data_IF_784121531539
#
_entry.id   IF_784121531539
#
_cell.length_a   1.000
_cell.length_b   1.000
_cell.length_c   1.000
_cell.angle_alpha   90.00
_cell.angle_beta   90.00
_cell.angle_gamma   90.00
#
_symmetry.space_group_name_H-M   'P 1'
#
loop_
_entity.id
_entity.type
_entity.pdbx_description
1 polymer ?
#
# COMPACT_ATOMS: atom_id res chain seq x y z
N UNK A 1 24.10 13.80 -13.62
CA UNK A 1 23.72 13.24 -14.80
C UNK A 1 23.59 11.75 -14.04
N UNK A 2 22.96 11.13 -14.61
CA UNK A 2 22.08 9.50 -14.67
C UNK A 2 21.28 9.57 -13.46
N UNK A 3 19.70 8.72 -13.97
CA UNK A 3 18.61 9.72 -14.04
C UNK A 3 17.50 8.45 -13.40
N UNK A 4 16.51 9.48 -12.66
CA UNK A 4 15.49 9.52 -11.82
C UNK A 4 14.48 8.21 -12.28
N UNK A 5 14.75 6.63 -11.99
CA UNK A 5 13.37 6.21 -12.61
C UNK A 5 12.25 6.52 -12.29
N UNK A 6 11.28 7.09 -13.30
CA UNK A 6 9.78 7.26 -12.79
C UNK A 6 9.21 6.01 -12.91
N UNK A 7 8.71 6.15 -11.23
CA UNK A 7 7.10 5.13 -11.05
C UNK A 7 6.16 5.92 -11.74
N UNK A 8 5.30 4.97 -13.01
CA UNK A 8 3.87 5.21 -13.25
C UNK A 8 3.35 4.33 -12.41
N UNK A 9 2.09 6.00 -12.03
CA UNK A 9 0.86 5.19 -11.09
C UNK A 9 -0.14 4.54 -12.09
N UNK A 10 -0.35 3.37 -12.18
CA UNK A 10 -1.52 2.09 -12.99
C UNK A 10 -2.42 3.20 -12.87
N UNK A 11 -3.04 3.93 -14.48
CA UNK A 11 -3.96 4.33 -14.75
C UNK A 11 -5.22 3.02 -14.42
N UNK A 12 -6.73 3.56 -14.02
CA UNK A 12 -7.69 2.39 -13.70
C UNK A 12 -7.80 2.03 -15.02
N UNK A 13 -8.34 1.22 -15.97
CA UNK A 13 -8.22 0.52 -16.71
C UNK A 13 -9.91 0.41 -16.87
N UNK A 14 -10.26 1.26 -18.09
CA UNK A 14 -12.09 1.36 -18.54
C UNK A 14 -12.55 0.04 -18.93
N UNK A 15 -13.55 -0.24 -18.42
CA UNK A 15 -14.12 -1.35 -18.83
C UNK A 15 -14.09 -1.16 -20.67
N UNK A 16 -13.58 -2.06 -21.37
CA UNK A 16 -13.67 -1.97 -23.01
C UNK A 16 -15.00 -3.50 -22.91
N UNK A 17 -15.52 -3.03 -23.79
CA UNK A 17 -17.32 -3.52 -23.74
C UNK A 17 -16.16 -5.22 -24.74
N UNK A 18 -16.90 -6.32 -23.77
CA UNK A 18 -16.71 -7.54 -24.52
C UNK A 18 -17.74 -7.77 -25.53
N UNK A 19 -16.36 -7.84 -26.52
CA UNK A 19 -16.90 -8.32 -27.81
C UNK A 19 -16.90 -9.92 -27.98
N UNK A 20 -18.08 -10.60 -27.68
CA UNK A 20 -17.92 -11.98 -27.64
C UNK A 20 -17.92 -12.08 -29.24
N UNK A 21 -16.72 -12.74 -29.85
CA UNK A 21 -16.76 -13.43 -30.99
C UNK A 21 -17.17 -15.11 -30.99
N UNK A 22 -18.51 -14.81 -31.15
CA UNK A 22 -19.06 -16.23 -32.53
C UNK A 22 -18.67 -15.77 -33.46
N UNK A 23 -17.83 -16.87 -34.41
CA UNK A 23 -17.26 -16.82 -35.13
C UNK A 23 -17.97 -18.20 -35.83
N UNK A 24 -19.16 -17.84 -36.14
CA UNK A 24 -19.58 -19.18 -36.87
C UNK A 24 -20.33 -18.57 -38.49
N UNK A 25 -19.53 -18.62 -39.48
CA UNK A 25 -19.63 -18.80 -40.45
C UNK A 25 -20.96 -19.61 -41.39
N UNK A 26 -21.67 -19.01 -42.26
CA UNK A 26 -22.38 -19.94 -43.27
C UNK A 26 -24.01 -18.60 -43.96
N UNK A 27 -23.57 -18.04 -44.74
CA UNK A 27 -24.64 -18.11 -46.24
C UNK A 27 -25.88 -18.29 -45.57
N UNK A 28 -26.94 -17.26 -45.99
CA UNK A 28 -27.81 -17.28 -47.02
C UNK A 28 -28.54 -15.74 -46.87
N UNK A 29 -29.11 -15.69 -48.20
CA UNK A 29 -29.85 -14.33 -48.40
C UNK A 29 -30.78 -13.81 -47.56
N UNK A 30 -30.72 -12.72 -46.67
CA UNK A 30 -32.26 -12.32 -46.41
C UNK A 30 -32.20 -11.07 -47.30
N UNK A 31 -32.98 -11.17 -48.56
CA UNK A 31 -34.00 -10.42 -49.05
C UNK A 31 -34.41 -9.42 -48.62
N UNK A 32 -34.04 -8.21 -48.14
CA UNK A 32 -34.95 -7.07 -47.42
C UNK A 32 -36.00 -6.45 -48.63
N UNK A 33 -37.23 -7.23 -48.37
CA UNK A 33 -37.98 -6.64 -49.34
C UNK A 33 -38.22 -5.33 -48.19
N UNK A 34 -37.49 -4.09 -48.44
CA UNK A 34 -37.99 -2.84 -48.76
C UNK A 34 -39.26 -2.78 -49.21
N UNK A 35 -40.66 -3.14 -48.68
CA UNK A 35 -41.92 -2.47 -49.04
C UNK A 35 -41.81 -1.04 -49.19
N UNK A 36 -41.57 -0.80 -49.75
CA UNK A 36 -41.58 0.56 -50.42
C UNK A 36 -42.33 1.64 -49.30
N UNK A 37 -42.48 1.68 -48.29
CA UNK A 37 -43.93 3.03 -48.07
C UNK A 37 -44.32 4.25 -48.84
N UNK A 38 -45.46 4.25 -49.39
CA UNK A 38 -46.10 4.90 -50.14
C UNK A 38 -45.38 6.18 -50.30
N UNK A 39 -44.99 7.16 -50.62
CA UNK A 39 -44.55 8.81 -50.68
C UNK A 39 -45.61 9.34 -49.70
N UNK A 40 -46.73 8.77 -49.99
CA UNK A 40 -47.40 9.53 -49.68
C UNK A 40 -48.24 9.67 -47.91
N UNK A 41 -48.21 8.41 -47.13
CA UNK A 41 -47.65 8.54 -46.08
C UNK A 41 -46.35 8.81 -44.96
N UNK A 42 -45.48 9.00 -45.80
CA UNK A 42 -44.33 9.64 -45.37
C UNK A 42 -44.85 11.03 -45.40
N UNK A 43 -45.15 11.18 -46.51
CA UNK A 43 -45.34 13.21 -46.96
C UNK A 43 -46.47 13.42 -45.48
N UNK A 44 -47.40 12.73 -45.24
CA UNK A 44 -48.59 12.82 -44.68
C UNK A 44 -47.59 12.72 -42.75
N UNK A 45 -46.97 12.02 -42.68
CA UNK A 45 -46.04 11.98 -41.47
C UNK A 45 -45.37 12.97 -40.98
N UNK A 46 -45.02 13.50 -41.94
CA UNK A 46 -43.67 15.06 -42.18
C UNK A 46 -44.61 15.93 -41.65
N UNK A 47 -45.90 15.74 -42.64
CA UNK A 47 -46.85 17.36 -42.36
C UNK A 47 -47.36 17.65 -41.42
N UNK A 48 -47.54 16.15 -40.38
CA UNK A 48 -48.08 16.02 -39.30
C UNK A 48 -46.70 16.91 -38.33
N UNK A 49 -45.79 16.11 -37.68
CA UNK A 49 -44.78 16.80 -37.28
C UNK A 49 -44.40 17.64 -37.33
N UNK A 50 -44.33 18.36 -38.72
CA UNK A 50 -44.29 19.76 -38.71
C UNK A 50 -45.26 20.75 -38.29
N UNK A 51 -46.61 20.58 -38.27
CA UNK A 51 -47.67 20.84 -37.79
C UNK A 51 -47.57 20.95 -36.29
N UNK A 52 -47.39 19.53 -35.60
CA UNK A 52 -47.10 19.62 -34.34
C UNK A 52 -46.03 20.16 -33.40
N UNK A 53 -44.79 20.50 -34.19
CA UNK A 53 -43.91 21.44 -33.71
C UNK A 53 -43.85 22.75 -33.97
N UNK A 54 -44.86 23.15 -35.18
CA UNK A 54 -45.22 24.49 -34.62
C UNK A 54 -45.94 25.01 -33.97
N UNK A 55 -46.89 24.20 -33.24
CA UNK A 55 -48.03 24.15 -32.47
C UNK A 55 -47.50 24.19 -31.25
N UNK A 56 -45.74 23.72 -31.06
CA UNK A 56 -45.52 23.32 -29.77
C UNK A 56 -44.56 24.67 -29.67
N UNK A 57 -44.26 25.34 -30.78
CA UNK A 57 -43.96 26.93 -30.81
C UNK A 57 -42.35 26.78 -30.00
N UNK A 58 -41.08 27.41 -30.41
CA UNK A 58 -39.96 27.51 -30.16
C UNK A 58 -39.34 27.27 -28.93
N UNK A 59 -40.53 27.88 -27.88
CA UNK A 59 -40.24 28.20 -26.57
C UNK A 59 -41.33 26.69 -25.53
N UNK A 60 -41.88 25.83 -26.11
CA UNK A 60 -42.52 25.56 -25.49
C UNK A 60 -41.67 24.81 -23.85
N UNK A 61 -40.94 24.30 -23.85
CA UNK A 61 -40.03 23.58 -22.87
C UNK A 61 -38.82 24.87 -21.70
N UNK A 62 -39.55 25.65 -21.43
CA UNK A 62 -38.63 26.04 -20.09
C UNK A 62 -38.16 25.42 -18.83
N UNK A 63 -37.51 24.78 -18.89
CA UNK A 63 -37.06 23.40 -17.47
C UNK A 63 -36.64 24.67 -16.88
N UNK A 64 -36.98 24.71 -15.81
CA UNK A 64 -36.19 25.81 -14.16
C UNK A 64 -35.57 24.99 -13.56
N UNK A 65 -34.47 24.89 -13.07
CA UNK A 65 -33.87 23.74 -11.56
C UNK A 65 -34.46 24.21 -10.51
N UNK A 66 -35.20 23.40 -10.57
CA UNK A 66 -36.43 23.22 -8.92
C UNK A 66 -35.08 23.12 -7.85
N UNK A 67 -35.47 24.10 -7.12
CA UNK A 67 -35.18 23.89 -5.73
C UNK A 67 -35.79 23.02 -4.33
N UNK A 68 -35.81 21.86 -4.08
CA UNK A 68 -36.30 21.16 -3.24
C UNK A 68 -36.61 21.32 -1.85
N UNK A 69 -35.53 21.91 -1.41
CA UNK A 69 -35.39 22.70 -0.20
C UNK A 69 -34.96 24.16 -0.24
N UNK A 70 -35.75 24.73 0.95
CA UNK A 70 -35.98 26.10 1.60
C UNK A 70 -34.09 26.34 1.52
N UNK A 71 -33.88 25.78 2.32
CA UNK A 71 -32.73 26.05 2.67
C UNK A 71 -31.46 26.14 1.85
N UNK A 72 -30.61 27.03 1.27
CA UNK A 72 -29.27 27.18 0.21
C UNK A 72 -28.49 26.24 1.21
N UNK A 73 -28.22 25.59 0.15
CA UNK A 73 -26.43 24.53 0.45
C UNK A 73 -25.28 24.89 -0.23
N UNK A 74 -23.99 25.30 0.25
CA UNK A 74 -22.97 25.21 -0.64
C UNK A 74 -22.68 24.03 -1.40
N UNK A 75 -22.37 24.19 -3.06
CA UNK A 75 -22.13 23.47 -3.55
C UNK A 75 -21.14 22.67 -3.67
N UNK A 76 -20.61 21.13 -3.66
CA UNK A 76 -19.32 20.59 -3.49
C UNK A 76 -18.56 21.22 -5.00
N UNK A 77 -17.56 22.32 -4.83
CA UNK A 77 -16.41 22.70 -4.84
C UNK A 77 -15.25 21.70 -5.08
N UNK A 78 -14.42 21.97 -6.76
CA UNK A 78 -13.37 20.68 -6.44
C UNK A 78 -12.07 21.54 -5.40
N UNK A 79 -11.59 20.89 -4.56
CA UNK A 79 -10.58 21.47 -3.69
C UNK A 79 -9.39 20.27 -4.00
N UNK A 80 -8.27 20.89 -4.66
CA UNK A 80 -7.65 20.70 -5.59
C UNK A 80 -5.80 20.02 -4.43
N UNK A 81 -5.43 19.18 -4.69
CA UNK A 81 -4.24 19.00 -3.74
C UNK A 81 -3.21 19.98 -3.86
N UNK A 82 -2.68 20.34 -2.84
CA UNK A 82 -1.43 21.04 -2.26
C UNK A 82 0.18 20.53 -3.00
N UNK A 83 -0.12 21.67 -4.52
CA UNK A 83 1.38 21.37 -5.12
C UNK A 83 2.39 22.64 -4.47
N UNK A 84 3.14 22.75 -3.49
CA UNK A 84 3.81 23.59 -3.44
C UNK A 84 5.13 24.02 -4.17
N UNK A 85 5.22 25.46 -4.30
CA UNK A 85 6.93 25.60 -5.56
C UNK A 85 8.14 25.48 -5.36
N UNK A 86 8.19 25.51 -3.98
CA UNK A 86 9.90 24.89 -3.17
C UNK A 86 9.03 23.53 -1.95
N UNK A 87 10.44 22.93 -1.82
CA UNK A 87 10.06 22.47 -0.79
C UNK A 87 10.39 22.92 0.92
N UNK A 88 9.73 22.13 1.51
CA UNK A 88 9.85 22.58 3.03
C UNK A 88 11.06 22.60 3.53
N UNK A 89 12.02 21.60 3.35
CA UNK A 89 13.08 21.12 3.63
C UNK A 89 13.62 20.78 2.50
N UNK A 90 15.20 20.77 2.45
CA UNK A 90 16.20 20.36 1.55
C UNK A 90 16.19 19.00 1.37
N UNK A 91 16.68 17.80 2.25
CA UNK A 91 16.79 17.17 2.58
C UNK A 91 15.37 16.07 3.85
N UNK A 92 15.08 14.77 2.54
CA UNK A 92 14.24 14.47 4.26
C UNK A 92 15.34 13.95 5.07
N UNK A 93 14.69 13.73 6.31
CA UNK A 93 15.55 13.18 7.60
C UNK A 93 15.56 11.85 7.59
N UNK A 94 16.91 10.88 7.60
CA UNK A 94 17.54 10.06 7.90
C UNK A 94 16.85 8.81 9.11
N UNK A 95 16.34 7.68 8.90
CA UNK A 95 15.97 7.06 9.99
C UNK A 95 17.49 7.10 11.05
N UNK A 96 16.60 7.42 12.63
CA UNK A 96 18.08 7.01 13.38
C UNK A 96 17.47 5.37 14.36
N UNK A 97 16.38 5.01 13.95
CA UNK A 97 16.16 3.63 14.32
C UNK A 97 16.36 2.24 13.18
N UNK A 98 17.99 2.26 13.39
CA UNK A 98 18.51 1.39 12.44
C UNK A 98 18.56 -0.22 12.97
N UNK A 99 18.75 -1.07 12.31
CA UNK A 99 18.52 -2.59 13.37
C UNK A 99 19.44 -2.65 14.34
N UNK A 100 20.70 -1.93 14.03
CA UNK A 100 21.96 -2.06 15.27
C UNK A 100 21.46 -0.94 16.49
N UNK A 101 20.61 -0.01 16.17
CA UNK A 101 19.58 0.89 17.33
C UNK A 101 18.88 0.11 17.91
N UNK A 102 18.45 -0.55 17.01
CA UNK A 102 17.10 -1.33 17.92
C UNK A 102 17.45 -2.64 18.43
N UNK A 103 18.39 -3.71 18.53
CA UNK A 103 18.78 -4.13 19.21
C UNK A 103 20.31 -4.00 19.96
N UNK A 104 20.13 -3.75 20.84
CA UNK A 104 21.31 -3.27 21.66
C UNK A 104 21.94 -4.16 22.47
N UNK A 105 22.06 -5.72 22.67
CA UNK A 105 23.05 -6.66 23.70
C UNK A 105 21.61 -7.73 24.26
N UNK A 106 22.35 -8.86 23.95
CA UNK A 106 22.35 -9.90 24.87
C UNK A 106 22.33 -9.78 26.59
N UNK A 107 21.05 -10.84 26.65
CA UNK A 107 21.07 -10.87 28.29
C UNK A 107 21.00 -12.27 28.55
N UNK A 108 22.32 -12.26 29.05
CA UNK A 108 23.21 -13.55 29.73
C UNK A 108 22.67 -13.48 31.15
N UNK A 109 21.40 -13.17 31.64
CA UNK A 109 21.25 -13.51 33.24
C UNK A 109 20.88 -15.16 33.26
N UNK A 110 20.90 -15.57 34.23
CA UNK A 110 20.37 -16.90 34.82
C UNK A 110 19.14 -17.19 34.19
N UNK A 111 18.19 -16.28 34.24
CA UNK A 111 16.49 -16.65 33.72
C UNK A 111 16.80 -16.47 32.26
N UNK A 112 17.37 -15.59 32.09
CA UNK A 112 17.38 -15.84 30.29
C UNK A 112 17.98 -17.08 30.06
N UNK A 113 19.29 -17.54 29.85
CA UNK A 113 20.15 -18.44 30.25
C UNK A 113 18.80 -19.96 30.05
N UNK A 114 18.41 -20.46 31.35
CA UNK A 114 17.08 -21.36 31.21
C UNK A 114 16.07 -20.71 29.85
N UNK A 115 15.66 -19.49 29.78
CA UNK A 115 14.88 -19.52 28.77
C UNK A 115 15.61 -19.86 26.78
N UNK A 116 16.73 -19.85 26.80
CA UNK A 116 17.40 -20.24 25.84
C UNK A 116 17.18 -21.79 25.65
N UNK A 117 17.58 -22.35 26.52
CA UNK A 117 17.54 -24.02 27.18
C UNK A 117 15.92 -24.34 26.63
N UNK A 118 15.31 -24.39 27.16
CA UNK A 118 13.89 -25.00 27.69
C UNK A 118 12.71 -24.23 26.98
N UNK A 119 12.53 -23.17 26.00
CA UNK A 119 11.70 -22.65 24.94
C UNK A 119 12.53 -22.16 23.76
N UNK A 120 13.90 -22.34 23.49
CA UNK A 120 14.31 -21.92 22.33
C UNK A 120 13.79 -20.24 22.15
N UNK A 121 14.06 -19.50 22.85
CA UNK A 121 14.30 -18.26 23.21
C UNK A 121 15.16 -17.43 23.67
N UNK A 122 15.68 -16.27 22.62
CA UNK A 122 16.71 -15.57 22.75
C UNK A 122 16.06 -14.26 23.26
N UNK A 123 16.88 -13.89 24.78
CA UNK A 123 16.47 -12.66 25.39
C UNK A 123 17.45 -11.35 25.03
N UNK A 124 17.02 -10.07 24.35
CA UNK A 124 17.72 -8.79 23.95
C UNK A 124 17.38 -8.28 24.53
N UNK A 125 18.12 -6.77 24.99
CA UNK A 125 17.86 -5.57 25.25
C UNK A 125 17.74 -5.16 24.63
N UNK A 126 16.42 -3.66 23.92
CA UNK A 126 15.89 -3.22 22.82
C UNK A 126 15.89 -1.71 23.08
N UNK A 127 15.93 -0.94 22.39
CA UNK A 127 15.29 0.35 22.44
C UNK A 127 13.71 -0.11 22.81
N UNK A 128 14.18 1.37 23.82
CA UNK A 128 12.27 1.71 23.79
C UNK A 128 11.66 1.84 23.25
N UNK A 129 11.64 2.71 22.16
CA UNK A 129 10.47 2.96 20.86
C UNK A 129 10.89 1.87 20.24
N UNK A 130 11.40 1.03 20.08
CA UNK A 130 11.10 -0.29 19.41
C UNK A 130 9.97 -0.98 19.39
N UNK A 131 9.58 -1.00 18.25
CA UNK A 131 7.78 -2.24 17.78
C UNK A 131 8.44 -3.22 17.81
N UNK A 132 7.62 -4.60 18.40
CA UNK A 132 7.51 -5.99 17.85
C UNK A 132 8.05 -6.46 16.59
N UNK A 133 7.16 -5.69 15.25
CA UNK A 133 7.48 -6.26 14.05
C UNK A 133 8.82 -5.72 14.04
N UNK A 134 9.43 -4.03 14.27
CA UNK A 134 10.91 -4.06 14.10
C UNK A 134 11.93 -5.59 14.79
N UNK A 135 12.04 -5.10 15.90
CA UNK A 135 12.51 -6.06 16.39
C UNK A 135 12.88 -7.65 15.70
N UNK A 136 11.49 -8.00 15.08
CA UNK A 136 11.23 -9.31 14.52
C UNK A 136 11.86 -8.85 12.99
N UNK A 137 12.05 -7.75 12.52
CA UNK A 137 12.96 -7.94 11.12
C UNK A 137 14.50 -7.68 11.51
N UNK A 138 15.23 -7.07 12.89
CA UNK A 138 16.35 -6.67 13.45
C UNK A 138 16.92 -7.75 13.53
N UNK A 139 16.25 -9.11 14.08
CA UNK A 139 17.24 -9.65 14.33
C UNK A 139 16.82 -11.22 13.21
N UNK A 140 16.28 -10.67 12.35
CA UNK A 140 16.08 -11.99 11.15
C UNK A 140 17.37 -11.25 9.90
N UNK A 141 18.06 -9.90 10.18
CA UNK A 141 18.87 -9.63 9.17
C UNK A 141 19.58 -9.62 9.78
N UNK A 142 20.48 -9.53 11.21
CA UNK A 142 21.25 -9.49 12.11
C UNK A 142 22.18 -11.06 11.89
N UNK A 143 21.09 -11.35 11.95
CA UNK A 143 21.50 -13.01 12.87
C UNK A 143 21.09 -13.73 11.51
N UNK A 144 20.30 -13.67 10.68
CA UNK A 144 20.02 -14.69 9.70
C UNK A 144 19.20 -15.92 10.27
N UNK A 145 18.17 -15.55 10.82
CA UNK A 145 17.25 -16.23 11.65
C UNK A 145 15.75 -15.92 11.16
N UNK A 146 15.12 -16.93 11.42
CA UNK A 146 13.39 -16.88 11.56
C UNK A 146 13.18 -16.76 12.65
N UNK A 147 12.03 -15.83 13.06
CA UNK A 147 11.58 -15.31 14.42
C UNK A 147 9.86 -15.79 14.65
N UNK A 148 9.18 -16.86 15.34
CA UNK A 148 8.12 -17.51 15.52
C UNK A 148 7.43 -16.06 15.93
N UNK A 149 8.15 -15.58 17.20
CA UNK A 149 7.21 -14.73 18.02
C UNK A 149 7.68 -13.95 18.60
N UNK A 150 7.37 -12.33 18.91
CA UNK A 150 8.25 -11.82 20.13
C UNK A 150 7.76 -11.04 21.20
N UNK A 151 7.97 -11.52 22.41
CA UNK A 151 7.10 -10.57 23.62
C UNK A 151 8.09 -9.85 24.07
N UNK A 152 7.39 -8.42 24.35
CA UNK A 152 8.03 -7.77 25.12
C UNK A 152 8.10 -7.22 26.19
N UNK A 153 8.77 -6.38 27.54
CA UNK A 153 8.41 -5.59 28.50
C UNK A 153 9.40 -4.45 28.58
N UNK A 154 8.85 -3.79 29.52
CA UNK A 154 10.06 -2.61 30.20
C UNK A 154 10.72 -2.56 31.52
N UNK A 155 11.91 -3.09 31.59
CA UNK A 155 12.01 -2.81 32.87
C UNK A 155 12.27 -1.74 33.71
N UNK A 156 11.96 -1.73 35.01
CA UNK A 156 12.14 -0.72 36.02
C UNK A 156 13.62 0.22 36.03
N UNK A 157 14.52 -0.16 35.26
CA UNK A 157 15.79 0.21 34.33
C UNK A 157 15.35 1.16 33.44
N UNK A 158 14.21 1.24 32.74
CA UNK A 158 13.88 2.04 31.92
C UNK A 158 14.22 1.55 30.49
N UNK A 159 14.56 0.09 30.35
CA UNK A 159 15.01 -0.20 29.30
C UNK A 159 14.28 -1.49 28.55
N UNK A 160 13.50 -1.89 27.70
CA UNK A 160 12.94 -3.08 26.97
C UNK A 160 13.75 -4.20 27.06
N UNK A 161 12.93 -5.32 27.14
CA UNK A 161 13.55 -6.68 27.13
C UNK A 161 12.69 -6.94 26.46
N UNK A 162 13.09 -7.72 25.59
CA UNK A 162 12.29 -8.56 24.48
C UNK A 162 12.64 -10.05 24.17
N UNK A 163 11.42 -10.98 24.71
CA UNK A 163 11.52 -12.12 24.32
C UNK A 163 11.51 -12.75 22.84
N UNK A 164 12.29 -13.53 22.13
CA UNK A 164 12.11 -13.48 20.36
C UNK A 164 12.24 -15.10 20.69
N UNK A 165 11.20 -15.41 20.58
CA UNK A 165 11.03 -17.06 20.45
C UNK A 165 11.50 -17.53 18.92
N UNK A 166 12.08 -18.66 18.30
CA UNK A 166 13.07 -19.24 17.18
C UNK A 166 11.75 -19.70 16.52
N UNK A 167 11.94 -19.76 15.66
CA UNK A 167 11.37 -20.82 14.19
C UNK A 167 12.07 -21.97 14.70
N UNK A 168 11.40 -23.39 14.82
CA UNK A 168 11.82 -24.78 14.92
C UNK A 168 13.05 -25.35 14.67
N UNK A 169 13.24 -24.75 13.23
CA UNK A 169 14.50 -24.77 12.64
C UNK A 169 15.50 -24.77 12.88
N UNK A 170 15.67 -23.87 13.96
CA UNK A 170 17.00 -23.17 14.78
C UNK A 170 17.15 -23.11 16.04
N UNK A 171 18.23 -23.98 16.48
CA UNK A 171 18.40 -23.96 17.42
C UNK A 171 18.90 -22.55 18.08
N UNK A 172 18.18 -22.20 19.78
CA UNK A 172 18.67 -20.86 20.17
C UNK A 172 19.78 -21.07 20.79
N UNK A 173 20.94 -22.04 21.65
CA UNK A 173 22.26 -22.69 21.93
C UNK A 173 23.00 -22.01 21.14
N UNK A 174 23.01 -22.50 20.02
CA UNK A 174 24.21 -22.35 18.49
C UNK A 174 24.24 -20.84 17.99
N UNK A 175 23.11 -20.20 17.86
CA UNK A 175 22.99 -18.90 17.75
C UNK A 175 23.67 -18.08 18.91
N UNK A 176 23.63 -18.18 20.19
CA UNK A 176 23.97 -17.44 21.50
C UNK A 176 25.39 -17.50 21.32
N UNK A 177 25.47 -18.64 20.78
CA UNK A 177 27.17 -18.74 20.78
C UNK A 177 27.80 -17.84 19.68
N UNK A 178 27.16 -17.97 18.27
CA UNK A 178 27.36 -17.04 17.44
C UNK A 178 27.50 -15.43 17.53
N UNK A 179 26.44 -15.27 18.74
CA UNK A 179 26.29 -13.89 19.46
C UNK A 179 27.16 -13.60 20.20
N UNK A 180 27.96 -14.07 20.98
CA UNK A 180 28.80 -14.40 21.95
C UNK A 180 30.09 -13.93 21.40
N UNK A 181 30.40 -14.62 20.46
CA UNK A 181 31.42 -14.57 19.77
C UNK A 181 32.04 -13.36 18.86
N UNK A 182 30.60 -12.66 18.22
CA UNK A 182 31.15 -11.55 17.26
C UNK A 182 31.29 -10.27 17.99
N UNK A 183 30.98 -10.48 19.25
CA UNK A 183 30.71 -9.20 20.03
C UNK A 183 32.37 -9.14 21.05
N UNK A 184 32.80 -10.39 21.06
CA UNK A 184 34.10 -10.20 21.91
C UNK A 184 35.40 -9.75 20.67
N UNK A 185 35.12 -9.85 19.36
CA UNK A 185 35.97 -9.55 18.02
C UNK A 185 35.65 -8.23 17.83
N UNK A 186 34.79 -7.80 18.10
CA UNK A 186 34.15 -6.07 18.04
C UNK A 186 34.93 -5.63 18.87
N UNK A 187 35.19 -5.72 19.89
CA UNK A 187 36.24 -5.39 21.37
C UNK A 187 37.27 -5.13 20.82
N UNK A 188 37.88 -5.94 20.50
CA UNK A 188 39.49 -6.55 19.92
C UNK A 188 39.47 -5.90 18.92
N UNK A 189 38.92 -5.51 18.16
CA UNK A 189 38.81 -4.81 16.51
C UNK A 189 39.24 -3.41 16.89
N UNK A 190 38.20 -2.87 17.95
CA UNK A 190 37.99 -1.56 18.14
C UNK A 190 39.62 -1.45 18.65
N UNK A 191 40.17 -1.78 19.80
CA UNK A 191 41.13 -1.90 20.08
C UNK A 191 42.86 -1.59 19.18
N UNK A 192 42.70 -2.81 18.37
CA UNK A 192 43.30 -2.80 17.08
C UNK A 192 43.50 -1.55 16.55
N UNK A 193 42.13 -1.19 16.31
CA UNK A 193 42.11 0.09 14.96
C UNK A 193 42.35 1.33 16.25
N UNK A 194 42.74 1.47 17.01
CA UNK A 194 42.95 2.33 18.09
C UNK A 194 44.07 2.46 18.52
N UNK A 195 44.80 1.34 17.85
CA UNK A 195 46.35 1.10 18.52
C UNK A 195 47.35 1.67 16.81
N UNK A 196 46.90 1.75 15.95
CA UNK A 196 47.39 1.85 14.54
C UNK A 196 46.81 3.15 14.13
#
# INVERSE_FOLDING_TARGET
YIPVVGGSVPKCFRPTALMCYVVCCLRTEWILCVVAVPAKTEAKSKALKAKKAVLKGVHSQKKKKIRTSPTFRRPKTLRLRRQPKYPRKSAPRRNKLDHYAIIKFPLTTESAMKKIEDNNTLVFIVDVKANKHQIKHAVKKLYDIDVAKVNTLIRPDGEKKAYVRLAPDYDALDVANKVSISRSTEKLNWIYNMCI
#
